data_IF_617163092892
#
_entry.id   IF_617163092892
#
_cell.length_a   1.000
_cell.length_b   1.000
_cell.length_c   1.000
_cell.angle_alpha   90.00
_cell.angle_beta   90.00
_cell.angle_gamma   90.00
#
_symmetry.space_group_name_H-M   'P 1'
#
loop_
_entity.id
_entity.type
_entity.pdbx_description
1 polymer ?
#
# COMPACT_ATOMS: atom_id res chain seq x y z
N UNK A 1 -18.51 -0.45 -11.08
CA UNK A 1 -16.74 0.83 -10.78
C UNK A 1 -16.89 0.06 -9.53
N UNK A 2 -15.27 0.07 -9.53
CA UNK A 2 -15.07 -0.69 -7.95
C UNK A 2 -14.21 0.70 -7.45
N UNK A 3 -15.04 0.66 -5.93
CA UNK A 3 -15.17 1.88 -4.80
C UNK A 3 -14.02 1.82 -3.65
N UNK A 4 -13.60 3.06 -3.33
CA UNK A 4 -12.76 2.51 -2.83
C UNK A 4 -12.53 1.78 -1.54
N UNK A 5 -13.50 1.51 -1.00
CA UNK A 5 -14.12 0.66 0.07
C UNK A 5 -13.88 -1.01 -0.07
N UNK A 6 -13.80 -1.38 -1.84
CA UNK A 6 -13.72 -2.42 -2.47
C UNK A 6 -12.40 -2.82 -2.66
N UNK A 7 -11.72 -1.63 -3.38
CA UNK A 7 -9.88 -1.45 -3.06
C UNK A 7 -9.24 -1.52 -1.59
N UNK A 8 -9.48 -1.08 -0.40
CA UNK A 8 -9.37 -0.87 1.01
C UNK A 8 -9.14 -2.71 1.46
N UNK A 9 -10.81 -2.85 1.17
CA UNK A 9 -11.21 -4.26 1.57
C UNK A 9 -10.06 -5.22 1.12
N UNK A 10 -9.65 -4.82 -0.40
CA UNK A 10 -9.17 -6.14 -0.93
C UNK A 10 -7.91 -6.29 -0.55
N UNK A 11 -7.69 -4.70 -0.79
CA UNK A 11 -5.82 -4.27 -0.02
C UNK A 11 -5.66 -4.90 1.21
N UNK A 12 -6.42 -5.15 2.43
CA UNK A 12 -6.14 -5.28 3.70
C UNK A 12 -6.18 -7.27 3.35
N UNK A 13 -6.64 -8.03 2.28
CA UNK A 13 -7.23 -9.03 2.44
C UNK A 13 -6.13 -10.09 1.79
N UNK A 14 -5.60 -8.74 0.88
CA UNK A 14 -4.12 -9.41 0.14
C UNK A 14 -2.64 -9.36 0.84
N UNK A 15 -3.08 -8.42 1.43
CA UNK A 15 -1.12 -7.83 2.70
C UNK A 15 -1.77 -9.11 3.13
N UNK A 16 -2.91 -9.21 4.61
CA UNK A 16 -3.16 -10.18 5.54
C UNK A 16 -3.01 -11.46 4.96
N UNK A 17 -3.51 -11.81 3.72
CA UNK A 17 -2.92 -13.61 3.24
C UNK A 17 -1.22 -13.45 2.88
N UNK A 18 -0.45 -12.67 2.68
CA UNK A 18 0.84 -12.61 2.57
C UNK A 18 1.90 -12.70 3.52
N UNK A 19 1.61 -11.53 4.90
CA UNK A 19 1.77 -11.94 5.92
C UNK A 19 1.31 -13.27 6.86
N UNK A 20 0.63 -13.61 6.53
CA UNK A 20 -0.17 -15.35 7.13
C UNK A 20 0.85 -16.63 6.69
N UNK A 21 1.36 -16.31 4.72
CA UNK A 21 2.26 -17.16 4.47
C UNK A 21 3.58 -16.91 4.72
N UNK A 22 4.12 -15.88 5.09
CA UNK A 22 5.22 -15.59 5.34
C UNK A 22 5.43 -15.82 7.33
N UNK A 23 4.48 -15.57 8.20
CA UNK A 23 4.19 -16.35 9.30
C UNK A 23 4.26 -17.55 10.16
N UNK A 24 3.68 -18.06 8.84
CA UNK A 24 3.42 -19.59 8.75
C UNK A 24 4.87 -20.48 8.28
N UNK A 25 5.93 -19.36 7.69
CA UNK A 25 6.70 -20.51 7.04
C UNK A 25 6.76 -20.89 5.55
N UNK A 26 5.61 -20.53 4.88
CA UNK A 26 5.11 -20.99 3.49
C UNK A 26 5.53 -20.48 2.67
N UNK A 27 6.04 -19.01 2.60
CA UNK A 27 6.50 -17.65 1.86
C UNK A 27 7.86 -17.68 2.67
N UNK A 28 9.16 -17.96 2.14
CA UNK A 28 10.52 -17.65 2.63
C UNK A 28 11.18 -16.85 1.63
N UNK A 29 10.87 -15.92 2.18
CA UNK A 29 11.61 -14.18 1.18
C UNK A 29 13.08 -14.60 0.96
N UNK A 30 13.50 -14.34 -0.28
CA UNK A 30 14.65 -14.33 -1.33
C UNK A 30 15.40 -13.18 -0.55
N UNK A 31 16.90 -12.83 -0.93
CA UNK A 31 17.26 -11.77 -0.94
C UNK A 31 16.95 -10.64 -1.51
N UNK A 32 16.43 -10.67 -2.82
CA UNK A 32 15.45 -9.76 -3.93
C UNK A 32 14.47 -9.59 -3.08
N UNK A 33 13.59 -10.10 -2.50
CA UNK A 33 12.29 -9.82 -1.93
C UNK A 33 12.32 -8.90 -0.54
N UNK A 34 13.85 -9.44 0.30
CA UNK A 34 13.80 -9.16 1.44
C UNK A 34 14.55 -6.84 0.98
N UNK A 35 15.63 -6.84 0.36
CA UNK A 35 15.88 -5.65 -0.23
C UNK A 35 14.81 -4.96 -1.00
N UNK A 36 13.44 -5.23 -1.66
CA UNK A 36 12.83 -4.62 -2.00
C UNK A 36 11.87 -3.89 -1.26
N UNK A 37 11.39 -4.93 0.22
CA UNK A 37 10.48 -4.48 1.26
C UNK A 37 11.80 -3.38 1.58
N UNK A 38 12.97 -3.00 1.80
CA UNK A 38 14.25 -2.47 2.99
C UNK A 38 13.62 -0.98 2.04
N UNK A 39 13.98 -1.24 0.44
CA UNK A 39 13.53 -0.28 -0.57
C UNK A 39 12.21 0.18 -0.30
N UNK A 40 11.83 -0.12 -0.53
CA UNK A 40 10.02 0.57 -0.10
C UNK A 40 9.73 1.28 0.67
N UNK A 41 10.37 0.61 2.55
CA UNK A 41 10.09 1.76 3.30
C UNK A 41 10.93 2.70 3.39
N UNK A 42 12.17 2.64 2.96
CA UNK A 42 13.19 3.91 2.68
C UNK A 42 12.40 5.04 1.46
N UNK A 43 11.70 4.35 0.55
CA UNK A 43 10.73 5.55 -0.02
C UNK A 43 9.73 5.85 0.18
N UNK A 44 8.91 5.32 1.21
CA UNK A 44 7.85 5.79 2.32
C UNK A 44 8.04 6.90 3.12
N UNK A 45 9.10 6.29 4.03
CA UNK A 45 8.98 6.52 5.11
C UNK A 45 9.33 8.12 5.16
N UNK A 46 9.80 9.02 4.31
CA UNK A 46 10.11 10.87 4.61
C UNK A 46 8.45 11.22 4.25
N UNK A 47 7.76 10.24 4.10
CA UNK A 47 6.60 11.03 3.92
C UNK A 47 5.49 11.34 4.87
N UNK A 48 6.09 11.13 6.55
CA UNK A 48 4.89 11.34 7.48
C UNK A 48 5.49 12.42 8.41
N UNK A 49 7.19 12.94 8.67
CA UNK A 49 7.37 13.66 9.34
C UNK A 49 7.62 13.72 10.58
N UNK A 50 7.07 12.24 10.96
CA UNK A 50 7.26 11.57 12.33
C UNK A 50 5.74 11.96 13.24
N UNK A 51 4.58 11.83 12.62
CA UNK A 51 3.53 12.53 12.91
C UNK A 51 2.47 10.88 12.46
N UNK A 52 1.52 10.62 13.61
CA UNK A 52 0.08 9.57 13.18
C UNK A 52 -0.36 9.99 12.18
N UNK A 53 -0.93 9.62 11.13
CA UNK A 53 -2.69 9.77 10.63
C UNK A 53 -3.82 9.67 11.04
N UNK A 54 -4.06 10.42 11.07
CA UNK A 54 -4.53 10.63 9.55
C UNK A 54 -4.28 12.67 9.91
N UNK A 55 -3.91 12.59 8.77
CA UNK A 55 -2.59 14.14 7.95
C UNK A 55 -3.73 15.70 8.22
N UNK A 56 -4.81 16.07 8.65
CA UNK A 56 -6.37 16.45 8.73
C UNK A 56 -5.48 17.96 8.64
N UNK A 57 -4.74 18.30 9.22
CA UNK A 57 -4.19 19.46 9.50
C UNK A 57 -2.78 20.14 8.04
N UNK A 58 -2.54 18.56 6.98
CA UNK A 58 -1.81 18.92 5.96
C UNK A 58 -2.80 19.46 4.96
N UNK A 59 -2.23 19.76 3.92
CA UNK A 59 -3.29 20.58 2.70
C UNK A 59 -3.57 19.31 1.51
N UNK A 60 -4.52 19.41 0.84
CA UNK A 60 -5.23 17.95 0.19
C UNK A 60 -3.61 17.70 -0.96
N UNK A 61 -2.76 18.25 -1.36
CA UNK A 61 -2.06 18.24 -2.33
C UNK A 61 -1.34 17.38 -1.72
N UNK A 62 -0.45 18.07 -0.78
CA UNK A 62 0.39 16.75 0.40
C UNK A 62 0.04 15.36 1.05
N UNK A 63 -0.96 15.57 1.57
CA UNK A 63 -2.10 14.28 1.57
C UNK A 63 -2.08 13.16 0.52
N UNK A 64 -2.93 14.05 -0.75
CA UNK A 64 -2.94 13.00 -1.74
C UNK A 64 -1.89 12.53 -2.70
N UNK A 65 -0.76 13.72 -1.86
CA UNK A 65 0.45 13.12 -2.86
C UNK A 65 1.61 12.02 -2.29
N UNK A 66 1.39 11.77 -0.89
CA UNK A 66 2.11 10.72 0.12
C UNK A 66 1.04 9.61 -0.71
N UNK A 67 0.09 9.43 -0.58
CA UNK A 67 -0.66 8.54 -1.03
C UNK A 67 -0.33 7.67 -1.94
N UNK A 68 -0.38 8.92 -3.05
CA UNK A 68 0.01 8.87 -4.94
C UNK A 68 1.23 8.43 -5.29
N UNK A 69 2.26 8.78 -4.22
CA UNK A 69 3.97 8.52 -4.32
C UNK A 69 3.82 6.88 -4.03
N UNK A 70 3.41 5.82 -2.61
CA UNK A 70 3.44 4.74 -3.02
C UNK A 70 2.80 4.33 -4.34
N UNK A 71 1.71 4.23 -5.20
CA UNK A 71 1.75 3.88 -6.45
C UNK A 71 3.10 3.51 -7.60
N UNK A 72 3.84 5.26 -7.66
CA UNK A 72 4.70 5.01 -7.86
C UNK A 72 6.18 3.73 -7.65
N UNK A 73 6.19 4.21 -6.43
CA UNK A 73 7.16 3.22 -5.24
C UNK A 73 6.98 1.44 -5.87
N UNK A 74 5.85 1.16 -5.53
CA UNK A 74 4.90 0.06 -6.12
C UNK A 74 5.33 -0.67 -7.38
N UNK A 75 5.01 -0.18 -8.42
CA UNK A 75 5.27 -0.16 -9.57
C UNK A 75 7.19 -0.58 -10.26
N UNK A 76 7.65 0.51 -9.74
CA UNK A 76 9.15 0.33 -9.87
C UNK A 76 9.54 -0.67 -8.76
N UNK A 77 9.36 -1.52 -7.43
CA UNK A 77 9.13 -2.46 -7.30
C UNK A 77 8.82 -4.08 -7.70
N UNK A 78 7.99 -4.05 -8.28
CA UNK A 78 7.49 -4.57 -9.25
C UNK A 78 7.94 -4.96 -10.12
N UNK A 79 8.06 -3.87 -10.92
CA UNK A 79 8.93 -3.88 -11.97
C UNK A 79 10.20 -4.96 -11.77
N UNK A 80 11.17 -4.35 -10.17
CA UNK A 80 12.45 -4.49 -10.64
C UNK A 80 12.49 -6.37 -9.75
N UNK A 81 11.51 -6.84 -9.37
CA UNK A 81 11.47 -8.07 -9.36
C UNK A 81 10.67 -8.88 -9.92
N UNK A 82 10.31 -8.63 -11.20
CA UNK A 82 9.31 -9.59 -12.58
C UNK A 82 8.17 -9.76 -11.80
N UNK A 83 7.52 -8.56 -10.72
CA UNK A 83 5.97 -8.75 -10.37
C UNK A 83 5.28 -8.46 -10.99
N UNK A 84 3.74 -9.04 -11.30
CA UNK A 84 2.45 -8.55 -11.68
C UNK A 84 2.01 -7.97 -11.06
N UNK A 85 1.63 -6.99 -10.65
CA UNK A 85 0.71 -6.10 -9.96
C UNK A 85 -0.71 -6.45 -10.46
N UNK A 86 -1.42 -7.04 -9.53
CA UNK A 86 -2.83 -7.30 -9.67
C UNK A 86 -4.20 -6.30 -9.11
N UNK A 87 -5.26 -6.72 -9.98
CA UNK A 87 -6.39 -6.00 -9.19
C UNK A 87 -7.00 -6.56 -8.14
N UNK A 88 -7.12 -6.30 -7.01
CA UNK A 88 -7.52 -6.54 -5.47
C UNK A 88 -9.41 -6.51 -5.70
N UNK A 89 -9.74 -5.42 -5.93
CA UNK A 89 -10.89 -5.38 -5.37
C UNK A 89 -12.16 -6.40 -5.87
N UNK A 90 -12.64 -6.74 -4.83
CA UNK A 90 -14.08 -7.80 -5.66
C UNK A 90 -13.25 -9.19 -5.14
N UNK A 91 -11.88 -8.92 -5.07
CA UNK A 91 -11.04 -10.84 -5.78
C UNK A 91 -10.38 -10.88 -4.44
N UNK A 92 -10.66 -12.09 -4.13
CA UNK A 92 -9.89 -13.17 -3.18
C UNK A 92 -7.97 -13.17 -3.46
N UNK A 93 -7.47 -12.93 -2.54
CA UNK A 93 -6.06 -13.74 -2.60
C UNK A 93 -6.01 -15.07 -2.66
N UNK A 94 -5.32 -15.05 -4.09
CA UNK A 94 -4.79 -17.00 -3.99
C UNK A 94 -4.22 -18.13 -2.33
N UNK A 95 -4.34 -18.85 -2.93
CA UNK A 95 -3.88 -19.28 -1.25
C UNK A 95 -2.47 -19.36 -1.35
N UNK A 96 -1.49 -19.16 -1.81
CA UNK A 96 -0.16 -19.24 -2.06
C UNK A 96 0.35 -17.72 -2.05
N UNK A 97 -0.22 -16.92 -0.99
CA UNK A 97 0.40 -15.37 -1.36
C UNK A 97 1.86 -15.17 -1.08
N UNK A 98 2.45 -14.18 -1.92
CA UNK A 98 3.99 -14.01 -1.61
C UNK A 98 4.15 -12.56 -2.01
N UNK A 99 4.76 -11.83 -2.18
CA UNK A 99 5.45 -10.49 -3.10
C UNK A 99 4.71 -9.77 -4.00
N UNK A 100 4.35 -10.73 -4.82
CA UNK A 100 3.22 -10.21 -6.07
C UNK A 100 1.78 -9.75 -5.21
N UNK A 101 1.00 -10.73 -4.47
CA UNK A 101 0.37 -10.29 -3.77
C UNK A 101 0.39 -9.05 -2.83
N UNK A 102 1.53 -9.28 -1.93
CA UNK A 102 1.67 -8.13 -0.97
C UNK A 102 1.70 -6.41 -1.82
N UNK A 103 2.89 -6.89 -2.68
CA UNK A 103 2.27 -5.59 -3.79
C UNK A 103 1.57 -4.99 -3.94
N UNK A 104 0.66 -5.61 -4.44
CA UNK A 104 -0.50 -5.86 -5.29
C UNK A 104 -1.55 -5.26 -4.17
N UNK A 105 -1.61 -5.81 -2.73
CA UNK A 105 -2.82 -5.29 -1.82
C UNK A 105 -2.74 -3.62 -2.16
N UNK A 106 -1.27 -3.70 -1.32
CA UNK A 106 -1.00 -1.92 -0.97
C UNK A 106 -0.95 -1.24 -2.18
N UNK A 107 -0.62 -1.51 -3.32
CA UNK A 107 -1.18 -0.93 -4.64
C UNK A 107 -2.30 -0.31 -5.28
N UNK A 108 -3.02 -1.38 -4.99
CA UNK A 108 -4.75 -1.10 -4.71
C UNK A 108 -4.51 0.55 -4.49
N UNK A 109 -4.59 0.77 -2.74
CA UNK A 109 -4.69 2.41 -2.17
C UNK A 109 -3.93 3.28 -2.41
N UNK A 110 -2.40 2.97 -2.91
CA UNK A 110 -1.42 3.92 -3.76
C UNK A 110 -2.40 4.40 -5.32
N UNK A 111 -2.74 3.65 -5.86
CA UNK A 111 -3.74 4.09 -6.85
C UNK A 111 -4.55 4.67 -6.95
N UNK A 112 -5.80 4.50 -6.05
CA UNK A 112 -6.50 5.58 -5.57
C UNK A 112 -6.11 6.69 -5.26
N UNK A 113 -5.34 7.09 -4.62
CA UNK A 113 -4.21 8.28 -4.57
C UNK A 113 -4.22 9.22 -5.82
N UNK A 114 -3.34 8.33 -6.35
CA UNK A 114 -3.43 9.00 -8.23
C UNK A 114 -4.41 9.13 -8.65
N UNK A 115 -5.77 8.57 -8.62
CA UNK A 115 -7.48 9.03 -9.05
C UNK A 115 -7.65 10.42 -8.28
N UNK A 116 -7.76 9.96 -6.83
CA UNK A 116 -8.06 11.84 -6.09
C UNK A 116 -6.99 12.80 -6.34
N UNK A 117 -5.85 12.56 -6.83
CA UNK A 117 -5.12 13.46 -7.71
C UNK A 117 -5.45 14.39 -8.61
N UNK A 118 -5.94 13.48 -9.30
CA UNK A 118 -6.52 13.77 -11.19
C UNK A 118 -7.90 14.45 -10.71
N UNK A 119 -8.46 14.12 -9.65
CA UNK A 119 -9.95 14.89 -9.65
C UNK A 119 -9.42 16.36 -9.00
N UNK A 120 -8.47 16.08 -7.79
CA UNK A 120 -8.37 17.90 -6.99
C UNK A 120 -7.34 18.70 -7.86
N UNK A 121 -6.97 18.07 -9.38
CA UNK A 121 -6.32 18.86 -10.40
C UNK A 121 -7.63 19.64 -11.07
N UNK A 122 -8.84 18.98 -10.81
CA UNK A 122 -9.82 19.55 -11.39
C UNK A 122 -11.21 20.03 -10.79
N UNK A 123 -10.51 20.15 -9.70
CA UNK A 123 -11.44 21.21 -8.23
C UNK A 123 -12.56 20.19 -7.76
N UNK A 124 -12.25 18.87 -7.84
CA UNK A 124 -12.99 17.86 -7.07
C UNK A 124 -12.48 17.47 -5.80
N UNK A 125 -12.85 17.77 -4.47
CA UNK A 125 -12.36 17.14 -3.26
C UNK A 125 -12.48 16.05 -3.36
N UNK A 126 -11.31 15.00 -2.60
CA UNK A 126 -11.48 13.32 -2.61
C UNK A 126 -13.11 13.84 -1.02
N UNK A 127 -13.44 12.47 -0.74
CA UNK A 127 -14.12 12.18 0.37
C UNK A 127 -12.94 11.79 1.56
N UNK A 128 -13.37 12.78 2.64
CA UNK A 128 -12.00 13.12 3.80
C UNK A 128 -11.85 11.75 4.30
N UNK A 129 -13.07 11.13 5.12
CA UNK A 129 -13.30 9.37 5.26
C UNK A 129 -12.42 8.61 4.45
N UNK A 130 -12.15 8.59 3.42
CA UNK A 130 -11.51 7.52 2.35
C UNK A 130 -10.13 8.03 2.47
N UNK A 131 -9.45 9.44 2.31
CA UNK A 131 -8.33 9.72 2.89
C UNK A 131 -7.47 9.02 4.14
N UNK A 132 -8.65 9.39 5.50
CA UNK A 132 -7.93 9.12 6.34
C UNK A 132 -8.09 7.62 6.54
N UNK A 133 -8.78 6.43 5.60
CA UNK A 133 -8.55 5.41 5.91
C UNK A 133 -7.66 5.06 5.20
N UNK A 134 -6.75 5.83 3.85
CA UNK A 134 -6.10 5.29 2.97
C UNK A 134 -4.70 5.65 3.89
N UNK A 135 -4.34 6.82 4.53
CA UNK A 135 -3.37 7.29 5.60
C UNK A 135 -3.16 6.40 6.60
N UNK A 136 -4.32 5.84 7.17
CA UNK A 136 -4.60 4.61 8.09
C UNK A 136 -3.70 3.28 7.45
N UNK A 137 -4.04 2.93 6.79
CA UNK A 137 -3.48 1.66 5.81
C UNK A 137 -2.11 1.69 5.73
N UNK A 138 -1.62 2.95 5.28
CA UNK A 138 -0.33 2.91 4.50
C UNK A 138 0.71 3.30 5.61
N UNK A 139 0.14 4.05 6.91
CA UNK A 139 1.49 4.78 7.92
C UNK A 139 0.56 4.55 9.02
N UNK A 140 -0.51 4.18 9.66
CA UNK A 140 -0.67 3.60 11.12
C UNK A 140 0.10 2.77 11.75
N UNK A 141 -0.37 2.40 12.78
CA UNK A 141 0.23 1.67 13.57
C UNK A 141 -0.57 -0.02 12.80
N UNK A 142 0.90 -0.93 12.72
CA UNK A 142 0.40 -2.35 12.08
C UNK A 142 -0.11 -2.16 10.57
N UNK A 143 0.40 -1.19 10.11
CA UNK A 143 0.54 -0.70 8.43
C UNK A 143 1.24 -1.10 7.85
N UNK A 144 1.51 -0.99 6.40
CA UNK A 144 2.55 -0.96 5.75
C UNK A 144 4.22 -0.47 6.14
N UNK A 145 4.07 0.91 6.89
CA UNK A 145 5.20 0.87 7.58
C UNK A 145 6.22 -0.30 8.42
N UNK A 146 5.13 -0.82 9.32
CA UNK A 146 5.34 -1.99 10.05
C UNK A 146 6.11 -3.09 9.68
N UNK A 147 6.08 -3.08 7.84
CA UNK A 147 6.13 -4.65 7.29
C UNK A 147 7.16 -5.64 7.90
N UNK A 148 8.45 -4.94 8.20
CA UNK A 148 9.51 -5.47 8.93
C UNK A 148 9.25 -6.37 10.08
N UNK A 149 8.39 -5.51 10.91
CA UNK A 149 8.08 -6.21 12.12
C UNK A 149 7.41 -7.54 11.89
N UNK A 150 6.28 -8.02 10.79
CA UNK A 150 6.15 -8.61 10.68
C UNK A 150 6.31 -10.41 10.00
N UNK A 151 7.70 -9.88 9.47
CA UNK A 151 8.70 -10.63 8.80
C UNK A 151 9.82 -11.20 10.14
N UNK A 152 9.57 -12.18 10.68
CA UNK A 152 10.66 -12.68 11.52
C UNK A 152 12.25 -13.15 10.21
N UNK A 153 13.17 -12.90 10.14
CA UNK A 153 14.33 -13.05 9.49
C UNK A 153 15.33 -13.39 10.44
#
# INVERSE_FOLDING_TARGET
MDTFADRLDGGWKWWEAAIEEAQEGRWVRDAVERQVIKDIRVAANPLHGGRAAPYTEDSWHVRIGRIANWAGVLRLAARAGGWVLAPVAGRKPPASAGMAELLSGIYAVGEQGEIWMKQLLRGELPPEDEIAKAEGFLTGPGSMEDLELFFDD
#
